data_IF_650847223604
#
_entry.id   IF_650847223604
#
_cell.length_a   1.000
_cell.length_b   1.000
_cell.length_c   1.000
_cell.angle_alpha   90.00
_cell.angle_beta   90.00
_cell.angle_gamma   90.00
#
_symmetry.space_group_name_H-M   'P 1'
#
loop_
_entity.id
_entity.type
_entity.pdbx_description
1 polymer ?
#
# COMPACT_ATOMS: atom_id res chain seq x y z
N UNK A 1 -18.27 -39.87 4.86
CA UNK A 1 -17.24 -38.37 4.94
C UNK A 1 -16.42 -38.31 4.11
N UNK A 2 -16.38 -37.61 2.83
CA UNK A 2 -15.53 -37.42 2.21
C UNK A 2 -14.35 -36.52 1.49
N UNK A 3 -12.89 -36.85 2.07
CA UNK A 3 -12.05 -35.51 1.95
C UNK A 3 -11.79 -35.42 0.43
N UNK A 4 -12.83 -35.17 -0.31
CA UNK A 4 -12.64 -35.14 -2.01
C UNK A 4 -11.96 -33.83 -2.24
N UNK A 5 -11.41 -33.47 -2.53
CA UNK A 5 -10.38 -32.54 -3.28
C UNK A 5 -10.83 -31.17 -2.59
N UNK A 6 -9.93 -30.54 -1.83
CA UNK A 6 -9.88 -29.29 -1.82
C UNK A 6 -9.09 -28.27 -3.04
N UNK A 7 -9.53 -27.65 -3.90
CA UNK A 7 -8.81 -27.50 -5.29
C UNK A 7 -7.51 -26.98 -4.40
N UNK A 8 -6.32 -27.55 -5.42
CA UNK A 8 -5.02 -27.40 -5.35
C UNK A 8 -4.91 -25.42 -5.06
N UNK A 9 -4.24 -25.10 -4.25
CA UNK A 9 -4.77 -23.33 -3.87
C UNK A 9 -3.41 -23.20 -5.28
N UNK A 10 -3.79 -22.34 -5.66
CA UNK A 10 -2.68 -21.82 -6.63
C UNK A 10 -1.14 -21.32 -6.26
N UNK A 11 0.21 -21.68 -6.50
CA UNK A 11 1.28 -21.84 -5.84
C UNK A 11 2.38 -20.58 -7.07
N UNK A 12 3.15 -20.03 -6.61
CA UNK A 12 3.88 -19.46 -7.26
C UNK A 12 4.54 -20.17 -8.31
N UNK A 13 5.01 -19.86 -9.79
CA UNK A 13 4.83 -18.76 -10.48
C UNK A 13 3.06 -18.41 -10.54
N UNK A 14 2.49 -17.13 -10.72
CA UNK A 14 1.12 -16.87 -10.86
C UNK A 14 1.13 -16.75 -12.76
N UNK A 15 -0.09 -17.00 -13.07
CA UNK A 15 -0.23 -16.65 -14.69
C UNK A 15 -0.53 -15.33 -14.79
N UNK A 16 -0.34 -14.84 -15.89
CA UNK A 16 -1.04 -13.22 -15.89
C UNK A 16 -2.56 -13.13 -15.81
N UNK A 17 -3.59 -14.26 -16.36
CA UNK A 17 -4.49 -14.51 -16.39
C UNK A 17 -5.07 -14.75 -14.82
N UNK A 18 -3.97 -15.66 -13.96
CA UNK A 18 -4.38 -15.70 -12.77
C UNK A 18 -4.79 -14.26 -12.26
N UNK A 19 -3.43 -13.08 -12.26
CA UNK A 19 -3.24 -11.83 -11.59
C UNK A 19 -4.60 -11.06 -12.19
N UNK A 20 -5.02 -10.91 -13.36
CA UNK A 20 -5.88 -10.08 -13.93
C UNK A 20 -7.22 -10.44 -12.85
N UNK A 21 -7.48 -11.82 -13.22
CA UNK A 21 -8.68 -12.47 -12.86
C UNK A 21 -8.85 -12.12 -10.97
N UNK A 22 -7.26 -11.93 -10.00
CA UNK A 22 -7.03 -11.39 -8.93
C UNK A 22 -7.62 -10.48 -8.50
N UNK A 23 -7.20 -9.17 -9.44
CA UNK A 23 -7.42 -7.99 -9.02
C UNK A 23 -8.40 -7.35 -9.02
N UNK A 24 -9.21 -7.93 -10.40
CA UNK A 24 -10.45 -8.01 -10.59
C UNK A 24 -11.24 -8.37 -9.10
N UNK A 25 -11.04 -9.60 -8.57
CA UNK A 25 -12.22 -9.85 -7.81
C UNK A 25 -11.44 -9.03 -6.29
N UNK A 26 -10.66 -8.45 -6.46
CA UNK A 26 -10.42 -7.56 -5.05
C UNK A 26 -10.72 -6.59 -5.22
N UNK A 27 -11.22 -5.83 -6.52
CA UNK A 27 -12.27 -5.07 -6.87
C UNK A 27 -13.59 -4.78 -6.62
N UNK A 28 -13.85 -5.88 -6.87
CA UNK A 28 -15.47 -6.26 -6.63
C UNK A 28 -15.50 -6.32 -5.70
N UNK A 29 -14.98 -7.30 -4.60
CA UNK A 29 -14.79 -7.37 -3.20
C UNK A 29 -15.10 -5.79 -2.45
N UNK A 30 -13.88 -5.13 -3.01
CA UNK A 30 -14.38 -4.12 -2.18
C UNK A 30 -15.82 -3.23 -2.30
N UNK A 31 -16.16 -3.05 -4.20
CA UNK A 31 -17.45 -2.18 -4.32
C UNK A 31 -18.62 -3.44 -3.74
N UNK A 32 -18.76 -4.55 -3.51
CA UNK A 32 -19.96 -4.47 -2.45
C UNK A 32 -19.62 -4.73 -0.88
N UNK A 33 -18.25 -4.06 -0.06
CA UNK A 33 -18.40 -3.76 1.18
C UNK A 33 -18.77 -2.25 0.97
N UNK A 34 -18.17 -1.30 0.12
CA UNK A 34 -18.46 0.18 -0.39
C UNK A 34 -19.58 0.10 -0.10
N UNK A 35 -20.47 -0.65 -0.91
CA UNK A 35 -22.35 -0.82 -1.52
C UNK A 35 -22.69 -1.05 0.20
N UNK A 36 -22.46 -1.86 0.76
CA UNK A 36 -22.80 -2.39 2.08
C UNK A 36 -22.69 -0.90 3.34
N UNK A 37 -21.86 -0.57 2.99
CA UNK A 37 -21.23 0.65 3.96
C UNK A 37 -22.15 1.59 3.51
N UNK A 38 -22.66 2.39 2.08
CA UNK A 38 -23.34 3.00 2.37
C UNK A 38 -25.14 2.76 2.39
N UNK A 39 -25.16 1.23 1.92
CA UNK A 39 -26.80 1.14 2.92
C UNK A 39 -26.33 1.58 4.31
N UNK A 40 -25.88 1.02 4.87
CA UNK A 40 -25.58 1.49 6.70
C UNK A 40 -25.76 2.92 6.90
N UNK A 41 -25.23 3.44 6.05
CA UNK A 41 -24.68 5.09 6.27
C UNK A 41 -26.30 5.51 6.16
N UNK A 42 -27.24 5.58 5.26
CA UNK A 42 -28.16 5.86 4.42
C UNK A 42 -29.69 4.95 5.70
N UNK A 43 -29.40 3.71 6.49
CA UNK A 43 -30.16 3.47 7.61
C UNK A 43 -30.08 4.16 8.93
N UNK A 44 -28.78 4.62 9.20
CA UNK A 44 -28.64 5.22 10.05
C UNK A 44 -29.30 7.07 10.04
N UNK A 45 -29.15 7.04 8.76
CA UNK A 45 -29.87 8.72 8.23
C UNK A 45 -31.54 8.08 8.17
N UNK A 46 -31.58 7.62 7.77
CA UNK A 46 -33.35 7.12 8.12
C UNK A 46 -34.15 6.92 9.14
N UNK A 47 -32.98 6.70 10.30
CA UNK A 47 -33.31 6.55 11.71
C UNK A 47 -33.47 7.77 12.52
N UNK A 48 -33.38 8.72 11.98
CA UNK A 48 -32.93 10.39 12.36
C UNK A 48 -31.69 10.20 13.21
N UNK A 49 -30.40 9.12 13.01
CA UNK A 49 -29.23 9.17 13.52
C UNK A 49 -27.71 9.32 12.58
N UNK A 50 -27.85 10.95 12.22
CA UNK A 50 -26.92 11.25 11.36
C UNK A 50 -25.73 11.08 11.38
N UNK A 51 -25.25 11.55 12.59
CA UNK A 51 -24.12 11.44 13.70
C UNK A 51 -23.27 9.95 13.51
N UNK A 52 -24.60 9.28 13.98
CA UNK A 52 -23.55 8.13 14.57
C UNK A 52 -22.88 7.01 13.20
N UNK A 53 -22.31 6.07 14.11
CA UNK A 53 -20.95 5.06 13.32
C UNK A 53 -21.28 3.80 13.56
N UNK A 54 -20.88 3.17 12.37
CA UNK A 54 -20.65 1.51 12.60
C UNK A 54 -19.18 1.48 12.67
N UNK A 55 -18.54 0.11 13.48
CA UNK A 55 -17.44 -0.47 13.37
C UNK A 55 -17.31 -1.68 12.43
N UNK A 56 -16.23 -2.14 11.88
CA UNK A 56 -16.80 -3.26 11.01
C UNK A 56 -14.90 -3.88 10.93
N UNK A 57 -14.85 -4.66 10.60
CA UNK A 57 -13.59 -5.92 10.18
C UNK A 57 -13.29 -6.06 8.87
N UNK A 58 -12.59 -5.82 8.21
CA UNK A 58 -12.05 -6.56 6.82
C UNK A 58 -10.69 -7.67 6.61
N UNK A 59 -11.05 -8.63 6.64
CA UNK A 59 -9.79 -9.72 6.91
C UNK A 59 -9.15 -9.84 5.42
N UNK A 60 -8.17 -10.24 5.36
CA UNK A 60 -7.52 -10.76 4.36
C UNK A 60 -6.61 -9.36 3.09
N UNK A 61 -6.56 -8.58 3.94
CA UNK A 61 -5.93 -6.89 3.49
C UNK A 61 -4.70 -6.83 3.24
N UNK A 62 -3.23 -8.43 3.63
CA UNK A 62 -2.31 -7.93 2.65
C UNK A 62 -1.77 -9.28 2.14
N UNK A 63 -3.32 -9.74 1.39
CA UNK A 63 -3.41 -11.36 0.21
C UNK A 63 -2.68 -10.42 -0.86
N UNK A 64 -1.86 -9.99 -1.12
CA UNK A 64 -1.04 -9.66 -2.50
C UNK A 64 -0.33 -10.60 -3.14
N UNK A 65 -0.59 -11.18 -4.52
CA UNK A 65 0.56 -12.27 -4.80
C UNK A 65 2.05 -11.83 -4.98
N UNK A 66 2.20 -10.71 -5.07
CA UNK A 66 3.49 -10.25 -4.91
C UNK A 66 3.98 -10.36 -3.93
N UNK A 67 3.68 -10.77 -2.67
CA UNK A 67 4.52 -11.27 -1.45
C UNK A 67 4.86 -12.54 -1.59
N UNK A 68 4.33 -13.43 -2.45
CA UNK A 68 4.34 -14.66 -2.81
C UNK A 68 5.11 -14.84 -4.40
N UNK A 69 5.03 -14.31 -4.98
CA UNK A 69 5.68 -14.74 -6.58
C UNK A 69 6.84 -13.15 -6.69
N UNK A 70 8.19 -13.94 -6.37
CA UNK A 70 8.79 -12.41 -7.02
C UNK A 70 9.21 -12.31 -7.98
N UNK A 71 8.68 -12.88 -9.14
CA UNK A 71 8.47 -12.18 -10.71
C UNK A 71 7.09 -11.29 -10.89
N UNK A 72 6.53 -11.02 -9.71
CA UNK A 72 5.30 -10.09 -10.29
C UNK A 72 5.78 -8.93 -8.90
N UNK A 73 5.83 -7.74 -9.99
CA UNK A 73 6.61 -6.02 -9.46
C UNK A 73 8.22 -6.92 -9.15
N UNK A 74 8.92 -7.32 -9.82
CA UNK A 74 10.44 -7.63 -9.06
C UNK A 74 11.17 -6.81 -8.44
N UNK A 75 11.67 -7.29 -7.28
CA UNK A 75 12.69 -6.36 -6.46
C UNK A 75 13.65 -7.11 -5.62
N UNK A 76 13.89 -6.90 -4.85
CA UNK A 76 14.69 -6.63 -4.05
C UNK A 76 14.54 -7.94 -2.73
N UNK A 77 13.11 -7.47 -2.50
CA UNK A 77 12.78 -8.32 -1.21
C UNK A 77 12.42 -9.61 -0.87
N UNK A 78 12.42 -10.11 0.19
CA UNK A 78 12.33 -11.21 0.49
C UNK A 78 11.02 -12.01 0.12
N UNK A 79 11.28 -13.24 -0.90
CA UNK A 79 9.93 -14.27 -0.96
C UNK A 79 8.92 -14.36 0.08
N UNK A 80 7.77 -14.16 0.21
CA UNK A 80 6.87 -14.89 1.40
C UNK A 80 7.08 -14.43 2.30
N UNK A 81 7.62 -12.92 2.23
CA UNK A 81 7.86 -12.15 3.59
C UNK A 81 6.74 -10.29 3.31
N UNK A 82 6.09 -10.31 3.80
CA UNK A 82 5.83 -8.47 3.68
C UNK A 82 6.06 -7.75 5.09
N UNK A 83 6.30 -6.23 5.11
CA UNK A 83 6.86 -5.83 5.94
C UNK A 83 6.00 -5.58 7.18
N UNK A 84 4.90 -6.49 7.67
CA UNK A 84 4.62 -6.80 8.78
C UNK A 84 4.90 -8.41 9.15
N UNK A 85 5.50 -9.11 8.22
CA UNK A 85 6.02 -10.72 8.31
C UNK A 85 5.08 -11.51 7.41
N UNK A 86 5.24 -12.99 7.80
CA UNK A 86 4.24 -13.80 6.57
C UNK A 86 2.93 -13.23 6.88
N UNK A 87 2.73 -12.63 5.45
CA UNK A 87 1.00 -12.25 4.64
C UNK A 87 -0.07 -13.15 5.03
N UNK A 88 0.41 -14.42 5.33
CA UNK A 88 -0.90 -15.68 6.39
C UNK A 88 -1.54 -15.28 7.39
N UNK A 89 -0.37 -15.06 8.44
CA UNK A 89 -0.38 -14.57 9.50
C UNK A 89 -1.38 -13.04 9.87
N UNK A 90 -0.28 -12.28 9.22
CA UNK A 90 -0.40 -10.76 9.02
C UNK A 90 -2.44 -10.64 8.51
N UNK A 91 -2.35 -11.24 7.32
CA UNK A 91 -3.96 -11.42 6.51
C UNK A 91 -5.30 -11.33 7.89
N UNK A 92 -4.71 -12.18 8.93
CA UNK A 92 -5.82 -11.97 10.12
C UNK A 92 -5.32 -11.68 11.10
N UNK A 93 -3.97 -11.08 11.17
CA UNK A 93 -3.40 -9.91 12.32
C UNK A 93 -4.33 -8.82 12.88
N UNK A 94 -4.76 -8.04 13.82
CA UNK A 94 -5.22 -6.96 14.62
C UNK A 94 -4.58 -5.34 13.83
N UNK A 95 -3.17 -6.33 13.61
CA UNK A 95 -2.57 -4.86 12.91
C UNK A 95 -2.59 -4.57 11.62
N UNK A 96 -3.34 -5.55 10.73
CA UNK A 96 -3.22 -5.04 9.25
C UNK A 96 -3.90 -3.94 8.62
N UNK A 97 -3.48 -3.28 7.54
CA UNK A 97 -4.06 -2.52 7.13
C UNK A 97 -5.58 -2.39 6.62
N UNK A 98 -6.48 -1.68 7.07
CA UNK A 98 -7.58 -1.43 6.91
C UNK A 98 -8.57 -2.25 7.71
N UNK A 99 -7.91 -3.24 8.46
CA UNK A 99 -8.34 -3.96 9.15
C UNK A 99 -9.53 -3.85 9.78
N UNK A 100 -9.47 -2.76 11.16
CA UNK A 100 -10.62 -1.67 11.33
C UNK A 100 -11.10 -0.67 10.77
N UNK A 101 -12.28 -0.53 10.50
CA UNK A 101 -12.74 0.34 9.64
C UNK A 101 -13.67 1.15 10.55
N UNK A 102 -14.40 2.21 10.37
CA UNK A 102 -15.89 2.98 10.26
C UNK A 102 -16.34 2.71 9.20
N UNK A 103 -17.81 3.19 8.68
CA UNK A 103 -18.55 3.49 7.69
C UNK A 103 -18.12 4.63 7.02
N UNK A 104 -17.07 5.97 7.86
CA UNK A 104 -17.11 6.81 7.00
C UNK A 104 -15.41 6.90 6.99
N UNK A 105 -14.81 5.92 7.35
CA UNK A 105 -13.08 6.09 7.82
C UNK A 105 -12.73 5.11 5.99
N UNK A 106 -13.59 4.15 5.99
CA UNK A 106 -13.74 2.71 4.82
C UNK A 106 -14.43 3.96 3.67
N UNK A 107 -15.29 4.80 3.30
CA UNK A 107 -15.11 5.99 1.95
C UNK A 107 -13.78 7.01 2.04
N UNK A 108 -13.55 6.99 2.83
CA UNK A 108 -12.39 8.17 2.81
C UNK A 108 -11.01 7.33 2.55
N UNK A 109 -10.49 6.51 2.64
CA UNK A 109 -9.89 5.91 2.57
C UNK A 109 -9.17 4.53 2.03
N UNK A 110 -10.63 3.73 2.14
CA UNK A 110 -10.30 2.31 0.98
C UNK A 110 -11.50 2.05 -0.25
N UNK A 111 -12.15 2.83 0.14
CA UNK A 111 -12.72 2.12 -0.98
C UNK A 111 -12.68 2.48 -2.37
N UNK A 112 -12.61 1.88 -3.16
CA UNK A 112 -12.11 1.65 -4.55
C UNK A 112 -12.64 3.59 -5.70
N UNK A 113 -14.19 3.30 -5.25
CA UNK A 113 -14.34 4.18 -6.05
C UNK A 113 -14.64 5.68 -5.74
N UNK A 114 -15.06 5.98 -4.28
CA UNK A 114 -14.96 6.77 -3.19
C UNK A 114 -13.90 7.61 -2.46
N UNK A 115 -12.35 6.91 -2.65
CA UNK A 115 -11.68 7.33 -1.97
C UNK A 115 -11.19 8.32 -2.57
N UNK A 116 -10.52 9.57 -2.18
CA UNK A 116 -9.62 10.85 -3.11
C UNK A 116 -8.52 10.80 -3.16
N UNK A 117 -7.70 9.67 -1.91
CA UNK A 117 -6.54 9.46 -2.24
C UNK A 117 -5.82 9.11 -3.34
N UNK A 118 -5.47 9.67 -4.17
CA UNK A 118 -4.83 8.97 -5.32
C UNK A 118 -3.24 9.98 -5.37
N UNK A 119 -2.34 9.70 -5.33
CA UNK A 119 -1.09 10.00 -5.32
C UNK A 119 -0.63 10.48 -6.63
N UNK A 120 -0.76 9.73 -7.64
CA UNK A 120 -0.41 10.28 -9.06
C UNK A 120 -1.14 11.02 -10.00
N UNK A 121 -3.14 10.77 -9.60
CA UNK A 121 -3.50 12.10 -9.90
C UNK A 121 -3.33 13.59 -9.04
N UNK A 122 -3.21 13.43 -8.06
CA UNK A 122 -2.75 14.62 -6.90
C UNK A 122 -1.09 15.06 -7.16
N UNK A 123 -0.36 14.09 -7.73
CA UNK A 123 0.96 14.49 -7.99
C UNK A 123 1.11 15.95 -8.91
N UNK A 124 0.20 15.78 -9.92
CA UNK A 124 0.31 16.74 -10.78
C UNK A 124 0.09 18.22 -10.32
N UNK A 125 -0.50 18.19 -9.50
CA UNK A 125 -0.86 19.83 -8.61
C UNK A 125 0.38 20.45 -7.77
N UNK A 126 1.21 18.99 -7.48
CA UNK A 126 2.50 19.35 -7.37
C UNK A 126 3.16 20.83 -7.29
N UNK A 127 3.11 21.60 -6.84
CA UNK A 127 3.78 23.37 -7.23
C UNK A 127 5.02 23.34 -6.34
N UNK A 128 5.52 22.85 -5.47
CA UNK A 128 6.83 22.88 -4.80
C UNK A 128 8.17 21.68 -5.05
N UNK A 129 9.08 21.97 -4.87
CA UNK A 129 10.02 21.14 -5.37
C UNK A 129 9.96 20.01 -4.35
N UNK A 130 10.00 18.60 -4.69
CA UNK A 130 10.16 17.29 -4.30
C UNK A 130 11.13 16.01 -4.90
N UNK A 131 11.12 15.80 -3.52
CA UNK A 131 12.37 14.58 -3.31
C UNK A 131 11.39 12.98 -3.44
N UNK A 132 12.05 12.49 -3.75
CA UNK A 132 11.28 10.92 -3.91
C UNK A 132 12.53 10.16 -4.02
N UNK A 133 12.24 8.52 -2.73
CA UNK A 133 13.28 7.94 -2.41
C UNK A 133 12.44 7.04 -2.17
N UNK A 134 12.98 6.01 -3.07
CA UNK A 134 12.76 4.30 -3.49
C UNK A 134 13.51 3.60 -2.84
N UNK A 135 12.80 2.38 -1.85
CA UNK A 135 13.34 0.96 -1.15
C UNK A 135 13.54 0.08 -2.47
N UNK A 136 14.79 -0.16 -2.83
CA UNK A 136 14.88 -1.84 -3.54
C UNK A 136 14.47 -2.95 -2.66
N UNK A 137 14.40 -3.52 -1.48
CA UNK A 137 13.85 -4.44 -0.93
C UNK A 137 12.56 -4.21 -0.51
N UNK A 138 11.86 -3.27 -0.60
CA UNK A 138 10.57 -2.83 -0.15
C UNK A 138 9.87 -3.99 -0.03
N UNK A 139 9.08 -4.28 0.64
CA UNK A 139 7.74 -5.65 1.25
C UNK A 139 6.32 -4.85 1.16
N UNK A 140 6.33 -3.13 1.43
CA UNK A 140 5.53 -2.91 1.04
C UNK A 140 4.55 -2.03 0.04
N UNK A 141 5.74 -1.09 -0.46
CA UNK A 141 5.42 -0.16 -1.58
C UNK A 141 6.86 -0.32 -2.48
N UNK A 142 6.62 -1.61 -3.30
CA UNK A 142 7.54 -1.83 -4.21
C UNK A 142 8.17 -0.67 -4.99
N UNK A 143 9.34 -0.48 -5.50
CA UNK A 143 9.92 0.59 -6.55
C UNK A 143 9.00 1.56 -7.66
N UNK A 144 8.42 0.06 -8.18
CA UNK A 144 7.04 1.10 -9.05
C UNK A 144 6.15 1.67 -8.67
N UNK A 145 5.87 1.67 -7.64
CA UNK A 145 4.99 2.17 -6.80
C UNK A 145 5.60 3.98 -6.66
N UNK A 146 6.85 4.20 -6.10
CA UNK A 146 7.74 5.10 -5.68
C UNK A 146 8.63 5.78 -7.10
N UNK A 147 8.32 4.75 -8.32
CA UNK A 147 8.48 5.16 -9.67
C UNK A 147 7.25 6.32 -10.65
N UNK A 148 6.19 5.42 -9.97
CA UNK A 148 4.71 6.08 -10.45
C UNK A 148 4.47 7.38 -10.03
N UNK A 149 4.79 7.46 -8.43
CA UNK A 149 4.92 8.95 -7.89
C UNK A 149 5.59 9.70 -8.51
N UNK A 150 7.17 9.70 -8.79
CA UNK A 150 8.07 10.76 -9.40
C UNK A 150 7.65 10.79 -10.23
N UNK A 151 7.12 10.24 -11.27
CA UNK A 151 7.10 10.02 -12.93
C UNK A 151 5.45 11.45 -13.05
N UNK A 152 4.91 11.14 -12.10
CA UNK A 152 3.37 11.82 -11.71
C UNK A 152 3.97 13.47 -11.79
N UNK A 153 4.76 13.79 -10.70
CA UNK A 153 5.01 14.64 -9.91
C UNK A 153 4.98 15.80 -11.42
N UNK A 154 4.20 16.85 -10.98
CA UNK A 154 4.24 18.33 -12.31
C UNK A 154 5.12 19.56 -12.01
N UNK A 155 5.77 19.21 -11.16
CA UNK A 155 6.76 20.18 -10.25
C UNK A 155 8.33 19.67 -11.21
N UNK A 156 9.28 20.57 -11.90
CA UNK A 156 10.25 20.38 -12.81
C UNK A 156 11.49 20.27 -12.05
N UNK A 157 11.32 20.82 -10.88
CA UNK A 157 12.51 20.34 -9.59
C UNK A 157 11.99 19.26 -9.03
N UNK A 158 12.17 18.03 -9.41
CA UNK A 158 12.13 17.13 -8.72
C UNK A 158 13.23 16.10 -8.90
N UNK A 159 13.58 15.18 -7.62
CA UNK A 159 14.05 14.11 -7.56
C UNK A 159 14.16 12.77 -7.25
N UNK A 160 14.64 11.80 -7.90
CA UNK A 160 14.66 10.59 -7.46
C UNK A 160 15.56 9.60 -7.24
N UNK A 161 15.98 8.93 -5.78
CA UNK A 161 16.58 8.43 -5.38
C UNK A 161 16.51 7.05 -5.19
N UNK A 162 17.11 6.20 -5.85
CA UNK A 162 16.93 4.37 -4.74
C UNK A 162 17.77 4.01 -4.12
N UNK A 163 16.99 2.89 -3.14
CA UNK A 163 18.40 2.47 -2.18
C UNK A 163 18.26 0.97 -1.63
N UNK A 164 19.41 0.49 -2.86
CA UNK A 164 19.85 -0.65 -2.62
C UNK A 164 19.85 -1.90 -1.31
N UNK A 165 18.76 -2.94 -0.87
CA UNK A 165 18.59 -3.38 0.14
C UNK A 165 18.44 -2.73 1.13
N UNK A 166 17.40 -1.55 1.11
CA UNK A 166 16.63 -1.17 2.07
C UNK A 166 15.29 -1.48 1.82
N UNK A 167 14.78 -2.11 2.93
CA UNK A 167 13.34 -2.50 3.59
C UNK A 167 12.73 -1.22 3.94
N UNK A 168 10.86 -1.45 3.99
CA UNK A 168 9.70 -0.54 4.12
C UNK A 168 10.43 0.57 5.41
N UNK A 169 10.84 -0.03 6.42
CA UNK A 169 10.94 0.44 7.87
C UNK A 169 12.40 0.72 7.82
N UNK A 170 13.59 0.59 7.26
CA UNK A 170 15.04 0.07 7.77
C UNK A 170 15.15 -0.78 8.47
N UNK A 171 13.98 -1.87 8.77
CA UNK A 171 14.28 -2.43 10.80
C UNK A 171 14.85 -3.14 10.62
N UNK A 172 15.95 -3.20 11.57
CA UNK A 172 16.62 -4.23 11.81
C UNK A 172 18.26 -3.97 11.92
N UNK A 173 19.14 -4.51 12.20
CA UNK A 173 20.67 -3.97 12.48
C UNK A 173 22.04 -3.63 11.01
N UNK A 174 21.10 -4.40 10.03
CA UNK A 174 21.62 -4.36 8.67
C UNK A 174 21.11 -3.23 7.79
N UNK A 175 20.30 -2.59 9.08
CA UNK A 175 19.69 -1.67 7.39
C UNK A 175 19.83 -0.28 8.12
N UNK A 176 20.30 -0.14 8.87
CA UNK A 176 21.16 1.09 9.94
C UNK A 176 21.95 2.21 8.50
N UNK A 177 22.73 0.97 7.77
CA UNK A 177 23.71 1.39 6.66
C UNK A 177 22.44 2.45 5.58
N UNK A 178 21.51 1.82 5.05
CA UNK A 178 21.02 2.60 4.00
C UNK A 178 19.86 3.53 5.21
N UNK A 179 19.53 3.60 6.06
CA UNK A 179 18.90 4.55 6.83
C UNK A 179 19.89 6.02 6.86
N UNK A 180 20.98 5.59 7.33
CA UNK A 180 22.06 7.06 6.92
C UNK A 180 22.15 6.93 5.65
N UNK A 181 21.92 6.60 4.36
CA UNK A 181 22.38 6.79 3.15
C UNK A 181 20.87 7.79 3.25
N UNK A 182 19.57 7.33 3.36
CA UNK A 182 18.55 8.21 3.25
C UNK A 182 18.32 9.02 4.14
N UNK A 183 19.00 9.06 5.32
CA UNK A 183 19.17 10.73 6.26
C UNK A 183 19.90 11.61 5.42
N UNK A 184 21.08 11.40 4.53
CA UNK A 184 22.24 11.65 3.91
C UNK A 184 21.97 12.31 2.77
N UNK A 185 20.63 11.68 1.91
CA UNK A 185 20.60 12.40 0.59
C UNK A 185 18.77 13.13 1.10
N UNK A 186 18.14 13.28 2.42
CA UNK A 186 17.24 13.96 2.68
C UNK A 186 18.00 15.79 3.03
N UNK A 187 19.36 15.32 4.01
CA UNK A 187 20.01 16.32 4.34
C UNK A 187 20.29 17.03 3.76
N UNK A 188 20.63 16.73 2.93
CA UNK A 188 22.23 17.39 1.25
C UNK A 188 20.92 18.16 0.74
N UNK A 189 19.56 17.45 0.08
CA UNK A 189 18.59 18.22 -0.72
C UNK A 189 17.78 19.09 0.23
N UNK A 190 17.72 19.11 1.32
CA UNK A 190 17.23 20.33 2.28
C UNK A 190 17.70 21.56 2.30
N UNK A 191 19.25 21.08 2.05
CA UNK A 191 20.10 21.92 2.46
C UNK A 191 20.17 22.80 0.95
N UNK A 192 20.30 22.36 -0.55
CA UNK A 192 20.70 22.46 -1.66
C UNK A 192 19.49 23.48 -1.97
N UNK A 193 18.07 23.73 -1.08
CA UNK A 193 16.98 24.04 -1.20
C UNK A 193 16.58 25.12 -0.49
N UNK A 194 17.92 25.70 0.01
CA UNK A 194 17.75 26.23 1.57
C UNK A 194 16.54 25.96 2.41
N UNK A 195 16.18 24.85 2.59
CA UNK A 195 15.18 24.26 3.56
C UNK A 195 15.66 24.47 4.96
N UNK A 196 17.04 23.67 4.99
CA UNK A 196 17.96 23.28 5.97
C UNK A 196 19.31 24.40 6.29
N UNK A 197 19.84 24.66 6.89
CA UNK A 197 21.20 24.94 7.22
C UNK A 197 22.51 23.86 7.25
N UNK A 198 23.68 24.04 6.82
CA UNK A 198 24.87 23.22 6.84
C UNK A 198 25.08 23.43 8.09
N UNK A 199 24.99 22.67 8.84
CA UNK A 199 25.70 22.19 10.36
C UNK A 199 27.37 22.23 10.62
#
# INVERSE_FOLDING_TARGET
MDRRCRPVAHQPRYSAQFLTRYRQAQIDRNRRITAWVKDKLAELQGAGRPQDEFCFVVHGTMADPRWLDPSVDPNERTPGTCYLGDPRVVNMSPVGLARFCTLRSWLSQWSYDDARGDGVACGQDLAVPALVIGNLADDACTPSHARRLFDAIGHADKEMYEIPGATHYYAGPDQRDKLGQAVEIVTDWLIRHDFASAG
#
